data_IF_518358594162
#
_entry.id   IF_518358594162
#
_cell.length_a   1.000
_cell.length_b   1.000
_cell.length_c   1.000
_cell.angle_alpha   90.00
_cell.angle_beta   90.00
_cell.angle_gamma   90.00
#
_symmetry.space_group_name_H-M   'P 1'
#
loop_
_entity.id
_entity.type
_entity.pdbx_description
1 polymer ?
#
# COMPACT_ATOMS: atom_id res chain seq x y z
N UNK A 1 -8.10 34.23 0.42
CA UNK A 1 -7.77 33.22 1.55
C UNK A 1 -6.89 31.97 0.66
N UNK A 2 -5.72 31.63 1.46
CA UNK A 2 -4.32 31.06 0.52
C UNK A 2 -5.19 29.49 0.75
N UNK A 3 -4.60 28.61 -0.74
CA UNK A 3 -5.04 27.45 -0.36
C UNK A 3 -4.21 26.26 0.72
N UNK A 4 -4.72 25.59 0.97
CA UNK A 4 -3.99 24.79 2.26
C UNK A 4 -2.90 24.27 1.55
N UNK A 5 -1.83 23.99 2.16
CA UNK A 5 -1.10 23.20 1.63
C UNK A 5 -1.16 21.77 1.33
N UNK A 6 -1.04 21.19 0.04
CA UNK A 6 -1.21 20.06 -0.06
C UNK A 6 -0.09 18.62 0.69
N UNK A 7 1.17 19.08 1.08
CA UNK A 7 2.21 17.82 2.11
C UNK A 7 1.39 18.30 3.14
N UNK A 8 1.00 19.48 3.92
CA UNK A 8 0.59 19.60 5.15
C UNK A 8 -0.67 19.04 5.11
N UNK A 9 -1.51 18.95 4.24
CA UNK A 9 -2.83 18.14 3.90
C UNK A 9 -2.64 16.30 4.25
N UNK A 10 -1.38 16.17 3.81
CA UNK A 10 -1.10 14.67 3.41
C UNK A 10 -0.60 14.71 4.85
N UNK A 11 -0.19 15.61 5.90
CA UNK A 11 0.87 14.75 7.04
C UNK A 11 2.21 15.13 6.66
N UNK A 12 2.53 15.43 5.42
CA UNK A 12 4.01 15.43 5.19
C UNK A 12 4.85 16.79 5.06
N UNK A 13 6.07 16.54 5.39
CA UNK A 13 7.00 18.25 4.93
C UNK A 13 7.45 17.75 3.75
N UNK A 14 7.71 19.64 3.33
CA UNK A 14 7.67 19.94 1.87
C UNK A 14 8.74 19.15 0.94
N UNK A 15 9.66 18.74 2.00
CA UNK A 15 11.02 17.97 1.45
C UNK A 15 10.67 16.76 1.18
N UNK A 16 9.52 16.02 1.59
CA UNK A 16 9.03 14.41 0.99
C UNK A 16 8.70 14.37 -0.41
N UNK A 17 9.82 12.78 -0.03
CA UNK A 17 9.78 12.26 -1.37
C UNK A 17 8.33 12.01 -2.15
N UNK A 18 8.55 11.79 -3.33
CA UNK A 18 6.84 10.83 -4.13
C UNK A 18 6.61 9.96 -3.12
N UNK A 19 7.88 8.69 -2.98
CA UNK A 19 7.33 7.66 -2.48
C UNK A 19 6.47 8.06 -0.99
N UNK A 20 7.07 9.33 -0.21
CA UNK A 20 6.63 9.48 0.98
C UNK A 20 4.89 9.85 0.74
N UNK A 21 4.86 11.18 -0.46
CA UNK A 21 3.57 11.46 -0.39
C UNK A 21 2.60 10.06 -1.03
N UNK A 22 3.10 8.90 -1.63
CA UNK A 22 2.18 8.22 -1.73
C UNK A 22 2.08 7.24 -1.12
N UNK A 23 2.92 7.19 0.41
CA UNK A 23 2.37 6.09 1.79
C UNK A 23 1.44 6.83 2.35
N UNK A 24 1.59 8.30 2.47
CA UNK A 24 1.38 9.35 3.24
C UNK A 24 -0.89 9.15 2.63
N UNK A 25 -0.74 9.74 1.00
CA UNK A 25 -2.08 9.35 0.75
C UNK A 25 -2.62 7.96 1.04
N UNK A 26 -1.66 6.76 0.81
CA UNK A 26 -2.52 5.93 1.17
C UNK A 26 -3.06 5.30 2.96
N UNK A 27 -2.27 5.95 3.52
CA UNK A 27 -2.66 5.69 4.86
C UNK A 27 -3.65 6.71 5.00
N UNK A 28 -3.92 7.80 4.31
CA UNK A 28 -4.96 8.82 4.81
C UNK A 28 -6.42 8.46 4.27
N UNK A 29 -6.12 7.34 2.89
CA UNK A 29 -7.04 7.60 2.31
C UNK A 29 -8.00 5.62 3.21
N UNK A 30 -7.19 5.35 3.09
CA UNK A 30 -7.74 3.88 4.31
C UNK A 30 -8.51 4.32 5.51
N UNK A 31 -8.27 5.09 5.96
CA UNK A 31 -8.41 6.29 7.77
C UNK A 31 -9.79 6.89 6.76
N UNK A 32 -9.92 7.29 6.13
CA UNK A 32 -10.97 8.52 5.59
C UNK A 32 -11.86 8.44 4.49
N UNK A 33 -11.65 6.76 3.93
CA UNK A 33 -12.75 6.12 3.26
C UNK A 33 -13.96 6.17 3.38
N UNK A 34 -14.92 6.34 2.31
CA UNK A 34 -16.33 6.53 2.81
C UNK A 34 -17.24 5.13 3.27
N UNK A 35 -16.42 4.18 2.85
CA UNK A 35 -17.07 2.91 3.21
C UNK A 35 -17.65 2.59 4.38
N UNK A 36 -15.86 2.84 5.19
CA UNK A 36 -15.41 3.04 6.13
C UNK A 36 -15.98 4.00 7.56
N UNK A 37 -17.10 4.92 7.18
CA UNK A 37 -17.62 6.03 8.19
C UNK A 37 -17.14 7.65 7.67
N UNK A 38 -15.78 7.43 6.66
CA UNK A 38 -15.66 8.54 6.15
C UNK A 38 -16.21 9.53 5.16
N UNK A 39 -15.93 10.78 5.01
CA UNK A 39 -16.83 11.69 3.65
C UNK A 39 -15.79 11.34 2.35
N UNK A 40 -16.70 11.62 1.61
CA UNK A 40 -16.74 11.88 -0.02
C UNK A 40 -15.90 13.06 -0.19
N UNK A 41 -16.56 14.03 0.42
CA UNK A 41 -15.53 15.27 0.18
C UNK A 41 -13.96 15.05 0.62
N UNK A 42 -13.74 14.81 1.98
CA UNK A 42 -12.28 14.25 2.28
C UNK A 42 -11.29 13.37 1.45
N UNK A 43 -12.22 12.54 0.54
CA UNK A 43 -11.60 11.97 -0.22
C UNK A 43 -11.11 12.64 -1.49
N UNK A 44 -12.50 13.83 -1.80
CA UNK A 44 -12.18 14.59 -2.38
C UNK A 44 -10.90 15.70 -3.05
N UNK A 45 -10.65 16.41 -1.02
CA UNK A 45 -9.78 17.20 -1.09
C UNK A 45 -8.40 16.21 -0.57
N UNK A 46 -8.49 14.93 -0.13
CA UNK A 46 -7.01 13.74 -0.02
C UNK A 46 -6.50 14.11 -1.73
N UNK A 47 -7.44 13.70 -2.58
CA UNK A 47 -6.89 13.26 -4.22
C UNK A 47 -6.60 14.78 -4.58
N UNK A 48 -6.81 15.65 -4.22
CA UNK A 48 -6.75 16.60 -4.79
C UNK A 48 -5.31 17.16 -4.28
N UNK A 49 -5.09 17.20 -2.60
CA UNK A 49 -3.62 17.11 -2.20
C UNK A 49 -2.35 16.17 -2.50
N UNK A 50 -3.13 15.26 -2.82
CA UNK A 50 -2.40 14.26 -3.67
C UNK A 50 -1.73 14.52 -5.33
N UNK A 51 -2.70 14.77 -5.87
CA UNK A 51 -2.09 15.50 -7.24
C UNK A 51 -1.52 16.80 -7.11
N UNK A 52 -1.83 17.82 -6.29
CA UNK A 52 -0.88 19.05 -6.19
C UNK A 52 0.28 18.68 -5.70
N UNK A 53 0.97 17.65 -4.61
CA UNK A 53 2.28 17.20 -4.27
C UNK A 53 3.22 16.47 -5.28
N UNK A 54 2.07 15.64 -6.17
CA UNK A 54 2.76 14.85 -7.34
C UNK A 54 3.52 15.60 -8.11
N UNK A 55 2.40 16.96 -8.97
CA UNK A 55 2.41 17.68 -9.75
C UNK A 55 4.15 18.89 -9.08
N UNK A 56 4.50 19.17 -7.84
CA UNK A 56 5.00 20.15 -7.64
C UNK A 56 6.55 19.19 -7.73
N UNK A 57 6.22 17.94 -7.32
CA UNK A 57 7.90 17.12 -6.89
C UNK A 57 8.19 16.15 -8.69
N UNK A 58 7.19 16.84 -9.69
CA UNK A 58 7.32 16.75 -11.17
C UNK A 58 8.01 17.38 -11.98
N UNK A 59 7.61 18.62 -11.42
CA UNK A 59 7.85 19.58 -11.96
C UNK A 59 6.32 20.71 -12.97
N UNK A 60 5.19 19.57 -12.89
CA UNK A 60 4.11 20.04 -13.39
C UNK A 60 3.33 21.25 -13.55
N UNK A 61 3.76 21.57 -11.68
CA UNK A 61 3.22 22.62 -11.50
C UNK A 61 3.71 23.16 -10.27
N UNK A 62 4.20 24.30 -10.44
CA UNK A 62 4.61 25.09 -8.69
C UNK A 62 4.08 25.04 -8.15
N UNK A 63 3.92 25.27 -6.85
CA UNK A 63 3.22 25.56 -5.65
C UNK A 63 3.16 27.10 -5.19
N UNK A 64 2.92 28.19 -4.47
CA UNK A 64 2.94 29.17 -4.66
C UNK A 64 4.14 29.31 -3.06
N UNK A 65 4.56 29.72 -3.25
CA UNK A 65 6.00 30.31 -2.46
C UNK A 65 5.34 30.39 -0.49
N UNK A 66 5.04 29.31 0.35
CA UNK A 66 4.46 30.37 1.61
C UNK A 66 6.05 30.53 1.93
N UNK A 67 6.00 32.07 3.21
CA UNK A 67 6.80 32.43 3.57
C UNK A 67 7.74 31.40 4.57
N UNK A 68 9.16 31.66 4.26
CA UNK A 68 10.42 30.59 4.67
C UNK A 68 10.43 31.34 6.07
N UNK A 69 10.39 30.07 6.96
CA UNK A 69 10.46 30.24 8.22
C UNK A 69 10.07 29.18 9.62
N UNK A 70 11.39 28.01 9.43
CA UNK A 70 11.82 27.38 10.22
C UNK A 70 12.71 26.44 9.96
N UNK A 71 14.24 27.09 9.85
CA UNK A 71 15.11 25.80 9.65
C UNK A 71 15.19 24.64 10.85
N UNK A 72 14.98 23.21 10.22
CA UNK A 72 15.70 22.56 10.90
C UNK A 72 16.39 21.51 10.66
N UNK A 73 17.73 21.71 10.65
CA UNK A 73 19.07 20.58 10.33
C UNK A 73 18.55 19.60 10.42
N UNK A 74 19.74 18.41 9.52
CA UNK A 74 19.03 17.22 9.72
C UNK A 74 20.38 16.64 10.79
N UNK A 75 20.17 15.55 11.90
CA UNK A 75 20.90 14.87 12.48
C UNK A 75 21.00 13.45 12.09
N UNK A 76 22.40 12.59 11.66
CA UNK A 76 22.36 11.71 11.26
C UNK A 76 22.52 10.62 12.45
N UNK A 77 21.87 9.39 12.93
CA UNK A 77 22.62 8.80 14.47
C UNK A 77 21.46 7.61 14.17
N UNK A 78 22.46 6.58 13.65
CA UNK A 78 22.06 4.88 13.84
C UNK A 78 22.68 4.77 15.13
N UNK A 79 21.23 4.47 15.53
CA UNK A 79 21.52 3.41 16.51
C UNK A 79 20.21 1.64 16.88
N UNK A 80 20.83 0.94 15.70
CA UNK A 80 20.02 -0.22 16.68
C UNK A 80 20.12 -0.34 18.24
N UNK A 81 19.19 -1.16 18.88
CA UNK A 81 19.92 -1.94 19.98
C UNK A 81 19.35 -3.19 19.42
N UNK A 82 20.51 -4.28 19.96
CA UNK A 82 20.48 -5.59 20.12
C UNK A 82 21.19 -5.94 21.55
N UNK A 83 19.66 -6.85 21.78
CA UNK A 83 20.13 -7.41 22.76
C UNK A 83 19.51 -7.05 24.63
N UNK A 84 18.28 -7.44 25.27
CA UNK A 84 18.67 -9.03 25.33
C UNK A 84 17.37 -9.77 25.92
N UNK A 85 17.95 -11.20 25.94
CA UNK A 85 16.83 -12.20 26.76
C UNK A 85 15.45 -11.93 27.55
N UNK A 86 14.31 -12.54 27.55
CA UNK A 86 13.18 -12.74 28.39
C UNK A 86 12.54 -13.28 27.73
N UNK A 87 12.53 -15.18 27.66
CA UNK A 87 11.65 -16.15 27.72
C UNK A 87 10.05 -15.73 28.22
N UNK A 88 8.51 -15.75 27.39
CA UNK A 88 7.45 -16.33 27.84
C UNK A 88 7.24 -17.21 27.23
N UNK A 89 6.38 -18.18 27.99
CA UNK A 89 5.81 -19.69 27.44
C UNK A 89 4.56 -19.36 25.93
N UNK A 90 4.74 -20.15 25.36
CA UNK A 90 4.08 -19.87 24.08
C UNK A 90 2.18 -20.38 24.72
N UNK A 91 1.41 -18.71 24.62
CA UNK A 91 0.06 -18.71 24.94
C UNK A 91 0.01 -17.91 24.17
N UNK A 92 -1.23 -18.08 22.94
CA UNK A 92 -2.33 -17.75 22.32
C UNK A 92 -2.93 -16.30 22.86
N UNK A 93 -2.91 -15.77 21.38
CA UNK A 93 -3.26 -14.34 21.37
C UNK A 93 -3.25 -14.21 19.87
N UNK A 94 -4.03 -14.87 18.88
CA UNK A 94 -3.91 -14.68 16.96
C UNK A 94 -5.03 -14.17 16.99
N UNK A 95 -5.04 -12.49 17.00
CA UNK A 95 -6.29 -11.90 16.19
C UNK A 95 -5.65 -10.23 16.07
N UNK A 96 -5.13 -10.23 14.99
CA UNK A 96 -5.23 -8.45 14.14
C UNK A 96 -3.98 -8.08 13.99
N UNK A 97 -3.26 -9.31 13.98
CA UNK A 97 -1.48 -8.57 13.29
C UNK A 97 -1.50 -8.33 11.95
N UNK A 98 -1.08 -7.47 11.43
CA UNK A 98 -0.78 -7.13 9.65
C UNK A 98 0.76 -8.74 9.43
N UNK A 99 0.36 -9.60 8.55
CA UNK A 99 0.88 -10.40 8.14
C UNK A 99 1.89 -9.64 6.85
N UNK A 100 2.79 -10.26 6.78
CA UNK A 100 3.80 -9.44 5.63
C UNK A 100 4.85 -10.94 5.49
N UNK A 101 4.81 -10.99 4.22
CA UNK A 101 5.85 -11.94 3.50
C UNK A 101 7.02 -11.36 1.98
N UNK A 102 8.04 -11.80 2.32
CA UNK A 102 9.26 -11.16 1.52
C UNK A 102 10.23 -12.55 1.15
N UNK A 103 10.08 -13.06 0.47
CA UNK A 103 9.21 -13.18 -0.49
C UNK A 103 8.23 -14.47 -1.02
N UNK A 104 7.17 -14.17 -1.35
CA UNK A 104 5.68 -15.30 -1.63
C UNK A 104 5.31 -16.03 -2.81
N UNK A 105 5.87 -15.16 -3.72
CA UNK A 105 6.03 -16.19 -5.08
C UNK A 105 6.44 -15.36 -6.36
N UNK A 106 6.43 -16.44 -7.16
CA UNK A 106 6.96 -15.52 -8.84
C UNK A 106 6.21 -15.98 -9.66
N UNK A 107 5.61 -14.83 -10.56
CA UNK A 107 5.31 -15.01 -12.04
C UNK A 107 6.03 -14.67 -13.13
N UNK A 108 6.16 -15.93 -14.05
CA UNK A 108 6.76 -16.14 -15.07
C UNK A 108 6.32 -15.07 -16.06
N UNK A 109 6.26 -13.78 -15.96
CA UNK A 109 5.66 -12.61 -16.88
C UNK A 109 6.59 -10.88 -16.63
N UNK A 110 6.81 -10.65 -17.38
CA UNK A 110 7.40 -8.59 -17.22
C UNK A 110 6.30 -7.94 -16.26
N UNK A 111 6.73 -7.42 -15.18
CA UNK A 111 5.88 -6.46 -14.38
C UNK A 111 4.74 -6.25 -15.00
N UNK A 112 4.74 -5.24 -16.20
CA UNK A 112 3.36 -5.06 -16.62
C UNK A 112 2.29 -6.49 -16.98
N UNK A 113 2.54 -7.25 -17.65
CA UNK A 113 2.09 -8.68 -17.96
C UNK A 113 1.68 -9.08 -16.85
N UNK A 114 2.50 -9.37 -15.54
CA UNK A 114 1.83 -9.76 -14.22
C UNK A 114 1.12 -9.04 -13.62
N UNK A 115 1.15 -8.25 -13.52
CA UNK A 115 -0.32 -6.98 -13.19
C UNK A 115 -1.73 -6.99 -13.76
N UNK A 116 -1.80 -7.03 -15.03
CA UNK A 116 -2.55 -7.59 -15.61
C UNK A 116 -3.50 -8.54 -15.31
N UNK A 117 -2.26 -9.55 -15.48
CA UNK A 117 -2.83 -10.97 -14.93
C UNK A 117 -3.23 -10.64 -13.40
N UNK A 118 -2.92 -10.20 -12.63
CA UNK A 118 -3.41 -9.83 -11.30
C UNK A 118 -4.80 -9.28 -11.30
N UNK A 119 -5.01 -7.95 -12.15
CA UNK A 119 -6.25 -7.43 -12.28
C UNK A 119 -7.60 -9.01 -12.43
N UNK A 120 -6.98 -9.39 -13.37
CA UNK A 120 -8.17 -10.01 -13.96
C UNK A 120 -8.66 -11.06 -12.92
N UNK A 121 -7.63 -11.28 -11.82
CA UNK A 121 -7.72 -12.59 -10.89
C UNK A 121 -8.48 -11.79 -9.91
N UNK A 122 -8.16 -10.33 -9.41
CA UNK A 122 -8.76 -9.46 -8.54
C UNK A 122 -10.22 -9.85 -8.98
N UNK A 123 -10.93 -9.46 -10.32
CA UNK A 123 -12.38 -9.43 -10.68
C UNK A 123 -12.82 -10.53 -10.26
N UNK A 124 -12.46 -11.50 -9.98
CA UNK A 124 -12.65 -13.16 -9.57
C UNK A 124 -12.77 -12.85 -7.96
N UNK A 125 -11.92 -12.84 -6.97
CA UNK A 125 -12.13 -12.84 -5.50
C UNK A 125 -11.88 -11.58 -4.92
N UNK A 126 -12.18 -10.02 -5.34
CA UNK A 126 -12.00 -8.84 -4.60
C UNK A 126 -12.32 -7.77 -5.34
N UNK A 127 -11.62 -6.65 -4.58
CA UNK A 127 -12.25 -5.30 -5.62
C UNK A 127 -11.07 -4.52 -5.45
N UNK A 128 -10.45 -3.39 -6.31
CA UNK A 128 -9.16 -2.73 -6.14
C UNK A 128 -9.48 -1.77 -5.26
N UNK A 129 -8.77 -1.40 -4.72
CA UNK A 129 -8.54 -0.37 -3.63
C UNK A 129 -7.34 0.75 -4.77
N UNK A 130 -6.55 -0.03 -4.48
CA UNK A 130 -5.53 0.99 -5.52
C UNK A 130 -4.76 0.37 -6.57
N UNK A 131 -4.48 0.99 -7.82
CA UNK A 131 -3.98 0.97 -9.16
C UNK A 131 -3.04 1.40 -8.93
N UNK A 132 -1.55 1.03 -8.91
CA UNK A 132 -0.54 1.96 -9.38
C UNK A 132 0.38 0.76 -10.35
N UNK A 133 0.06 0.68 -11.60
CA UNK A 133 0.85 -0.39 -12.44
C UNK A 133 1.98 0.68 -12.79
N UNK A 134 3.39 -0.79 -13.02
CA UNK A 134 3.21 -1.96 -12.87
C UNK A 134 3.14 -3.02 -11.18
N UNK A 135 3.46 -2.06 -10.07
CA UNK A 135 4.29 -2.37 -9.31
C UNK A 135 3.60 -2.75 -7.75
N UNK A 136 2.32 -2.13 -7.85
CA UNK A 136 1.60 -2.14 -6.49
C UNK A 136 0.02 -1.94 -6.77
N UNK A 137 -0.49 -3.11 -6.28
CA UNK A 137 -2.18 -3.55 -6.38
C UNK A 137 -2.67 -3.56 -4.87
N UNK A 138 -3.65 -3.05 -5.09
CA UNK A 138 -4.35 -3.27 -3.51
C UNK A 138 -5.65 -3.80 -3.50
N UNK A 139 -6.07 -4.72 -2.40
CA UNK A 139 -7.98 -5.19 -2.98
C UNK A 139 -8.04 -5.54 -1.83
N UNK A 140 -9.40 -5.68 -2.14
CA UNK A 140 -10.50 -5.95 -0.81
C UNK A 140 -10.31 -7.36 -1.24
N UNK A 141 -10.15 -8.24 -0.85
CA UNK A 141 -10.29 -9.62 -0.90
C UNK A 141 -11.83 -10.12 -0.50
N UNK A 142 -12.97 -10.95 -1.09
CA UNK A 142 -13.41 -11.25 0.02
C UNK A 142 -13.48 -13.04 0.16
N UNK A 143 -12.74 -13.69 -0.41
CA UNK A 143 -12.12 -14.93 -0.25
C UNK A 143 -10.61 -14.96 -0.25
N UNK A 144 -10.27 -15.87 0.81
CA UNK A 144 -10.82 -17.17 1.97
C UNK A 144 -11.80 -15.96 2.51
N UNK A 145 -11.25 -15.07 2.99
CA UNK A 145 -11.92 -13.79 4.02
C UNK A 145 -11.75 -12.88 3.51
N UNK A 146 -13.11 -11.89 4.20
CA UNK A 146 -12.63 -10.50 4.16
C UNK A 146 -11.37 -9.76 4.74
N UNK A 147 -10.61 -9.58 3.97
CA UNK A 147 -9.29 -8.65 3.79
C UNK A 147 -8.46 -7.52 3.19
N UNK A 148 -7.71 -7.09 3.74
CA UNK A 148 -7.26 -5.94 2.81
C UNK A 148 -5.62 -6.83 2.49
N UNK A 149 -5.30 -6.87 1.17
CA UNK A 149 -4.43 -7.93 0.25
C UNK A 149 -3.64 -6.46 -0.21
N UNK A 150 -2.15 -6.59 -0.10
CA UNK A 150 -1.46 -5.88 -0.64
C UNK A 150 -0.38 -6.87 -1.56
N UNK A 151 -0.01 -6.22 -2.79
CA UNK A 151 0.83 -7.26 -3.52
C UNK A 151 1.65 -6.44 -4.29
N UNK A 152 2.92 -6.39 -3.79
CA UNK A 152 4.40 -5.67 -3.96
C UNK A 152 5.07 -6.43 -5.29
N UNK A 153 4.95 -5.88 -6.82
CA UNK A 153 6.18 -6.16 -7.63
C UNK A 153 7.29 -6.15 -7.85
N UNK A 154 7.96 -6.58 -8.05
CA UNK A 154 9.32 -6.28 -8.27
C UNK A 154 10.27 -7.46 -9.57
N UNK A 155 10.52 -6.28 -10.48
CA UNK A 155 11.19 -7.04 -11.39
C UNK A 155 12.50 -7.89 -11.33
N UNK A 156 12.16 -9.42 -12.01
CA UNK A 156 13.29 -10.65 -11.87
C UNK A 156 13.34 -11.06 -12.43
N UNK A 157 15.17 -10.82 -13.47
CA UNK A 157 15.53 -11.40 -14.80
C UNK A 157 13.99 -12.21 -15.79
N UNK A 158 13.20 -10.97 -16.27
CA UNK A 158 12.21 -11.30 -17.22
C UNK A 158 11.35 -12.19 -16.48
N UNK A 159 10.78 -12.39 -15.16
CA UNK A 159 9.84 -12.79 -14.70
C UNK A 159 9.72 -11.16 -13.35
N UNK A 160 8.26 -11.76 -12.78
CA UNK A 160 8.49 -10.51 -11.60
C UNK A 160 8.19 -11.54 -9.98
N UNK A 161 8.79 -10.99 -9.27
CA UNK A 161 8.53 -11.27 -7.63
C UNK A 161 7.59 -10.39 -7.01
N UNK A 162 6.64 -11.34 -6.43
CA UNK A 162 5.36 -10.56 -6.13
C UNK A 162 5.40 -10.86 -4.27
N UNK A 163 5.56 -9.78 -3.16
CA UNK A 163 5.46 -9.82 -1.97
C UNK A 163 3.77 -9.73 -1.16
N UNK A 164 3.45 -10.42 -0.65
CA UNK A 164 2.20 -9.99 0.26
C UNK A 164 1.90 -9.65 1.43
N UNK A 165 1.29 -8.51 1.24
CA UNK A 165 1.11 -7.83 2.47
C UNK A 165 -0.32 -7.91 3.08
N UNK A 166 -0.87 -8.94 4.41
CA UNK A 166 -2.29 -8.85 4.33
C UNK A 166 -2.90 -8.41 5.72
N UNK A 167 -4.04 -7.89 5.71
CA UNK A 167 -4.57 -7.43 6.99
C UNK A 167 -6.14 -7.11 6.97
N UNK A 168 -6.60 -7.36 8.54
CA UNK A 168 -7.91 -7.84 8.74
C UNK A 168 -8.82 -6.14 8.09
N UNK A 169 -9.90 -6.78 7.27
CA UNK A 169 -10.79 -5.58 6.74
C UNK A 169 -11.79 -4.98 8.01
N UNK A 170 -12.26 -6.56 8.50
CA UNK A 170 -13.38 -6.19 9.88
C UNK A 170 -12.99 -7.11 10.99
N UNK A 171 -14.02 -7.45 12.06
CA UNK A 171 -14.17 -7.99 13.10
C UNK A 171 -14.20 -9.34 12.97
N UNK A 172 -13.69 -10.19 11.78
CA UNK A 172 -13.53 -11.53 11.40
C UNK A 172 -12.00 -11.99 12.15
N UNK A 173 -12.16 -13.31 11.95
CA UNK A 173 -11.07 -13.87 12.28
C UNK A 173 -9.86 -13.38 10.64
N UNK A 174 -8.94 -12.58 11.01
CA UNK A 174 -7.90 -12.96 10.29
C UNK A 174 -7.38 -14.02 8.89
N UNK A 175 -7.89 -13.83 7.73
CA UNK A 175 -7.29 -14.95 7.02
C UNK A 175 -5.80 -15.41 7.19
N UNK A 176 -5.07 -16.47 7.35
CA UNK A 176 -3.67 -17.02 7.31
C UNK A 176 -2.85 -16.23 5.85
N UNK A 177 -1.92 -15.59 5.80
CA UNK A 177 -1.31 -15.27 4.57
C UNK A 177 -0.51 -16.50 3.65
N UNK A 178 -0.56 -17.56 4.02
CA UNK A 178 -0.30 -18.87 3.38
C UNK A 178 -2.06 -19.21 2.71
N UNK A 179 -2.93 -18.68 3.31
CA UNK A 179 -4.28 -19.20 2.32
C UNK A 179 -4.50 -18.10 1.61
N UNK A 180 -3.84 -17.01 1.83
CA UNK A 180 -4.27 -15.92 0.57
C UNK A 180 -3.32 -16.08 -0.35
N UNK A 181 -1.82 -16.22 -0.31
CA UNK A 181 -0.74 -16.88 -0.94
C UNK A 181 -1.31 -17.80 -2.00
N UNK A 182 -1.72 -19.06 -1.49
CA UNK A 182 -2.24 -20.18 -2.27
C UNK A 182 -3.40 -19.64 -3.06
N UNK A 183 -4.10 -18.67 -2.82
CA UNK A 183 -5.30 -18.87 -3.48
C UNK A 183 -5.52 -17.15 -4.68
N UNK A 184 -3.86 -16.88 -4.69
CA UNK A 184 -3.13 -16.07 -5.80
C UNK A 184 -3.18 -16.97 -6.65
N UNK A 185 -1.76 -17.93 -6.25
CA UNK A 185 -1.12 -18.65 -6.71
C UNK A 185 -2.07 -19.61 -7.65
N UNK A 186 -3.26 -20.29 -7.29
CA UNK A 186 -4.01 -21.44 -7.78
C UNK A 186 -5.26 -20.76 -9.19
N UNK A 187 -5.47 -18.83 -8.60
CA UNK A 187 -6.10 -18.15 -9.32
C UNK A 187 -5.20 -17.59 -10.89
N UNK A 188 -3.92 -17.32 -10.30
CA UNK A 188 -3.06 -17.30 -11.77
C UNK A 188 -3.02 -18.13 -12.36
N UNK A 189 -2.74 -19.83 -11.91
CA UNK A 189 -2.90 -20.66 -12.65
C UNK A 189 -3.91 -21.18 -13.71
N UNK A 190 -5.10 -20.69 -13.80
CA UNK A 190 -6.32 -20.65 -14.36
C UNK A 190 -5.91 -20.44 -15.75
N UNK A 191 -6.63 -21.37 -16.95
CA UNK A 191 -7.02 -21.12 -18.29
C UNK A 191 -7.57 -19.74 -18.46
N UNK A 192 -7.57 -18.65 -19.40
CA UNK A 192 -7.98 -17.48 -19.63
C UNK A 192 -6.89 -16.38 -18.97
N UNK A 193 -6.09 -16.43 -17.98
CA UNK A 193 -5.35 -14.96 -17.49
C UNK A 193 -4.24 -14.96 -18.11
N UNK A 194 -3.63 -15.57 -18.71
CA UNK A 194 -2.51 -15.08 -19.46
C UNK A 194 -2.37 -15.62 -21.40
N UNK A 195 -4.19 -15.66 -21.67
CA UNK A 195 -4.13 -15.71 -22.65
C UNK A 195 -4.70 -14.43 -23.86
#
# INVERSE_FOLDING_TARGET
>A
MTAPDPFELLGLDRAASLAEVRVARRRLAFDRHPDRGGNADDMRVLNAAFDAAVGHLTGRRPLPEAPVGATSTPDPATTSPTAAAGRPTPGQHRSGRVQHDVPSFVVAALPAEAFEALLVVTSWVGEVLVDDPPYVLEVHLREPAECWCRLDLVPDAGASTVSITVAPSGDGAPPLLDDVRDMWVQNLNQPGVFE
#
